data_IF_797713338492
#
_entry.id   IF_797713338492
#
_cell.length_a   1.000
_cell.length_b   1.000
_cell.length_c   1.000
_cell.angle_alpha   90.00
_cell.angle_beta   90.00
_cell.angle_gamma   90.00
#
_symmetry.space_group_name_H-M   'P 1'
#
loop_
_entity.id
_entity.type
_entity.pdbx_description
1 polymer ?
#
# COMPACT_ATOMS: atom_id res chain seq x y z
N UNK A 1 1.68 0.10 23.76
CA UNK A 1 3.29 -0.81 23.10
C UNK A 1 2.32 -1.54 22.46
N UNK A 2 2.33 -1.27 21.38
CA UNK A 2 1.48 -2.73 20.75
C UNK A 2 2.48 -3.60 20.02
N UNK A 3 2.24 -4.96 20.28
CA UNK A 3 2.97 -6.06 20.24
C UNK A 3 2.28 -6.51 18.12
N UNK A 4 3.09 -7.11 17.76
CA UNK A 4 2.99 -7.39 16.77
C UNK A 4 3.41 -9.44 16.31
N UNK A 5 1.80 -10.00 16.39
CA UNK A 5 2.06 -11.32 16.37
C UNK A 5 1.33 -11.74 15.07
N UNK A 6 2.19 -12.61 14.30
CA UNK A 6 1.63 -13.15 13.25
C UNK A 6 1.42 -14.58 13.42
N UNK A 7 -0.33 -14.85 13.42
CA UNK A 7 -0.25 -16.23 13.38
C UNK A 7 -1.04 -16.53 11.56
N UNK A 8 -0.46 -17.72 11.19
CA UNK A 8 -0.95 -18.29 10.22
C UNK A 8 -2.38 -19.48 10.44
N UNK A 9 -3.29 -19.47 10.11
CA UNK A 9 -4.12 -19.96 10.04
C UNK A 9 -4.76 -21.02 8.69
N UNK A 10 -3.95 -22.24 8.90
CA UNK A 10 -4.53 -22.64 7.17
C UNK A 10 -5.37 -23.58 7.72
N UNK A 11 -6.43 -23.62 7.04
CA UNK A 11 -8.10 -24.12 7.12
C UNK A 11 -8.40 -24.91 5.81
N UNK A 12 -7.28 -26.48 5.56
CA UNK A 12 -7.71 -27.01 4.66
C UNK A 12 -6.83 -27.54 3.14
N UNK A 13 -7.18 -28.33 2.45
CA UNK A 13 -6.21 -28.59 1.25
C UNK A 13 -6.31 -27.64 -0.11
N UNK A 14 -6.04 -26.36 0.11
CA UNK A 14 -6.15 -25.61 -0.88
C UNK A 14 -4.95 -25.27 -0.87
N UNK A 15 -4.11 -24.05 -1.47
CA UNK A 15 -2.55 -23.22 -1.86
C UNK A 15 -3.08 -21.73 -1.51
N UNK A 16 -3.78 -21.71 -0.25
CA UNK A 16 -4.07 -20.44 -0.20
C UNK A 16 -3.43 -20.05 1.71
N UNK A 17 -3.02 -18.70 1.52
CA UNK A 17 -1.94 -18.99 3.18
C UNK A 17 -2.44 -17.12 3.27
N UNK A 18 -2.48 -17.39 4.19
CA UNK A 18 -3.01 -15.65 5.09
C UNK A 18 -2.05 -15.12 6.18
N UNK A 19 -1.93 -13.99 6.03
CA UNK A 19 -0.35 -13.37 6.78
C UNK A 19 -1.44 -12.66 8.35
N UNK A 20 -1.22 -12.09 9.38
CA UNK A 20 -1.85 -11.71 10.10
C UNK A 20 -0.48 -10.12 10.78
N UNK A 21 -0.20 -9.51 10.33
CA UNK A 21 0.25 -8.47 11.01
C UNK A 21 -0.17 -7.25 10.18
N UNK A 22 -0.57 -6.04 10.98
CA UNK A 22 -0.34 -4.76 10.19
C UNK A 22 0.74 -3.90 10.32
N UNK A 23 1.34 -2.64 9.52
CA UNK A 23 -0.05 -2.20 8.68
C UNK A 23 0.08 -2.24 7.45
N UNK A 24 -1.29 -2.74 6.86
CA UNK A 24 -1.11 -2.31 5.71
C UNK A 24 -2.47 -1.10 5.56
N UNK A 25 -2.00 0.22 4.92
CA UNK A 25 -3.09 1.06 5.42
C UNK A 25 -3.87 1.02 3.53
N UNK A 26 -5.35 0.99 4.01
CA UNK A 26 -5.96 0.76 2.99
C UNK A 26 -6.57 2.63 3.04
N UNK A 27 -6.78 3.07 2.08
CA UNK A 27 -7.34 4.38 1.67
C UNK A 27 -8.51 4.20 0.80
N UNK A 28 -10.02 4.75 1.12
CA UNK A 28 -10.76 4.92 0.46
C UNK A 28 -11.07 6.07 0.13
N UNK A 29 -11.03 6.55 -1.51
CA UNK A 29 -11.32 8.43 -1.96
C UNK A 29 -12.40 8.43 -2.65
N UNK A 30 -12.91 9.70 -2.95
CA UNK A 30 -13.58 9.71 -4.46
C UNK A 30 -12.86 10.26 -5.22
N UNK A 31 -12.90 10.21 -6.71
CA UNK A 31 -12.38 10.76 -7.35
C UNK A 31 -11.99 12.28 -7.36
N UNK A 32 -12.87 13.17 -6.78
CA UNK A 32 -13.17 14.45 -6.55
C UNK A 32 -12.00 14.73 -5.61
N UNK A 33 -11.21 13.73 -4.75
CA UNK A 33 -10.68 14.11 -3.69
C UNK A 33 -9.42 13.74 -4.43
N UNK A 34 -8.91 13.31 -5.46
CA UNK A 34 -7.50 13.63 -5.72
C UNK A 34 -6.54 14.52 -5.51
N UNK A 35 -6.73 15.63 -5.66
CA UNK A 35 -5.52 16.63 -5.08
C UNK A 35 -5.41 16.45 -3.38
N UNK A 36 -6.40 15.80 -2.86
CA UNK A 36 -5.98 15.30 -1.42
C UNK A 36 -5.45 14.18 -1.54
N UNK A 37 -5.93 13.17 -2.47
CA UNK A 37 -4.95 11.96 -2.25
C UNK A 37 -3.29 12.47 -2.54
N UNK A 38 -2.85 12.98 -3.23
CA UNK A 38 -1.90 13.41 -3.58
C UNK A 38 -0.31 13.82 -2.51
N UNK A 39 -1.13 14.39 -1.27
CA UNK A 39 -0.74 14.87 -0.46
C UNK A 39 -0.64 13.65 0.68
N UNK A 40 -0.86 12.44 0.72
CA UNK A 40 -1.21 11.49 1.07
C UNK A 40 0.59 10.68 1.11
N UNK A 41 1.31 10.66 1.74
CA UNK A 41 2.68 9.79 1.78
C UNK A 41 3.18 8.40 1.14
N UNK A 42 2.06 7.83 1.77
CA UNK A 42 1.56 6.10 0.89
C UNK A 42 0.98 6.34 -0.55
N UNK A 43 0.17 7.69 -0.98
CA UNK A 43 -0.16 7.58 -2.39
C UNK A 43 0.90 7.59 -3.25
N UNK A 44 2.26 8.00 -2.70
CA UNK A 44 3.18 8.73 -3.43
C UNK A 44 4.29 6.93 -3.68
N UNK A 45 3.78 5.81 -3.20
CA UNK A 45 4.45 4.56 -2.81
C UNK A 45 3.94 3.60 -4.31
N UNK A 46 4.65 2.72 -4.41
CA UNK A 46 4.29 1.30 -5.05
C UNK A 46 2.83 1.06 -4.21
N UNK A 47 1.72 0.13 -5.22
CA UNK A 47 1.02 -0.69 -4.40
C UNK A 47 -0.13 -1.29 -5.83
N UNK A 48 -1.47 -1.79 -4.68
CA UNK A 48 -2.56 -2.03 -5.54
C UNK A 48 -3.42 -1.39 -5.59
N UNK A 49 -4.16 -0.84 -6.22
CA UNK A 49 -5.72 0.09 -6.39
C UNK A 49 -6.68 -0.61 -6.99
N UNK A 50 -7.98 -0.31 -6.55
CA UNK A 50 -9.20 -0.45 -7.13
C UNK A 50 -9.63 0.57 -7.42
N UNK A 51 -9.89 0.65 -9.02
CA UNK A 51 -11.17 1.88 -8.99
C UNK A 51 -12.53 1.21 -9.43
N UNK A 52 -13.35 1.91 -8.67
CA UNK A 52 -14.98 1.61 -8.52
C UNK A 52 -15.80 2.75 -9.47
N UNK A 53 -16.40 2.14 -10.00
CA UNK A 53 -17.64 3.21 -10.93
C UNK A 53 -19.15 2.60 -10.57
N UNK A 54 -20.27 2.72 -11.34
CA UNK A 54 -21.41 2.37 -10.93
C UNK A 54 -21.47 1.08 -11.11
N UNK A 55 -21.16 0.55 -12.88
CA UNK A 55 -21.27 -0.53 -13.34
C UNK A 55 -19.97 -1.57 -13.49
N UNK A 56 -19.22 -0.45 -13.50
CA UNK A 56 -17.34 -1.94 -13.66
C UNK A 56 -16.75 -1.32 -12.48
N UNK A 57 -15.58 -2.46 -12.32
CA UNK A 57 -14.40 -2.03 -11.61
C UNK A 57 -13.61 -2.50 -12.08
N UNK A 58 -12.12 -1.54 -11.47
CA UNK A 58 -10.86 -2.23 -12.29
C UNK A 58 -9.73 -2.21 -11.06
N UNK A 59 -9.00 -3.34 -11.10
CA UNK A 59 -7.97 -3.65 -10.76
C UNK A 59 -7.07 -3.42 -11.51
N UNK A 60 -6.06 -2.93 -10.49
CA UNK A 60 -4.80 -2.26 -10.99
C UNK A 60 -3.49 -2.56 -9.97
N UNK A 61 -2.17 -2.26 -10.67
CA UNK A 61 -0.98 -2.41 -9.63
C UNK A 61 -0.61 -0.83 -10.23
N UNK A 62 0.41 -0.12 -9.44
CA UNK A 62 1.01 0.60 -9.72
C UNK A 62 2.81 0.45 -9.24
N UNK A 63 3.99 0.46 -10.34
CA UNK A 63 4.86 -0.20 -9.71
C UNK A 63 5.68 1.27 -9.09
N UNK A 64 5.40 2.58 -9.51
CA UNK A 64 6.51 3.62 -9.04
C UNK A 64 5.25 4.65 -7.79
N UNK A 65 4.16 5.02 -8.07
CA UNK A 65 3.47 5.84 -7.43
C UNK A 65 1.81 5.23 -7.68
N UNK A 66 0.88 5.09 -6.60
CA UNK A 66 -0.30 4.82 -7.06
C UNK A 66 -0.84 6.08 -7.47
N UNK A 67 -0.56 7.08 -6.80
CA UNK A 67 -1.14 8.50 -7.42
C UNK A 67 -0.85 8.63 -8.66
N UNK A 68 0.20 8.84 -9.14
CA UNK A 68 0.65 9.19 -10.59
C UNK A 68 0.06 8.26 -11.50
N UNK A 69 -0.21 6.81 -11.21
CA UNK A 69 -1.47 5.95 -12.20
C UNK A 69 -2.67 6.56 -11.92
N UNK A 70 -3.37 6.87 -10.60
CA UNK A 70 -4.69 7.07 -10.37
C UNK A 70 -4.82 8.54 -11.23
N UNK A 71 -4.10 9.49 -11.49
CA UNK A 71 -4.02 10.80 -12.35
C UNK A 71 -3.93 10.54 -14.19
N UNK A 72 -3.21 9.13 -14.36
CA UNK A 72 -3.36 8.73 -15.77
C UNK A 72 -4.52 8.23 -15.75
N UNK A 73 -5.35 7.08 -15.07
CA UNK A 73 -6.44 6.86 -15.06
C UNK A 73 -7.95 8.51 -15.14
N UNK A 74 -7.65 9.28 -14.12
CA UNK A 74 -8.26 10.55 -14.24
C UNK A 74 -8.48 11.08 -15.56
N UNK A 75 -7.75 10.68 -16.59
CA UNK A 75 -7.63 11.33 -17.82
C UNK A 75 -8.44 9.64 -18.97
N UNK A 76 -7.89 8.59 -19.07
CA UNK A 76 -8.08 8.03 -19.51
C UNK A 76 -9.44 6.65 -19.39
N UNK A 77 -9.89 6.99 -17.83
CA UNK A 77 -10.85 6.15 -17.46
C UNK A 77 -12.09 6.97 -16.72
N UNK A 78 -12.44 8.26 -17.34
CA UNK A 78 -13.70 8.79 -16.69
C UNK A 78 -14.60 8.15 -16.01
N UNK A 79 -15.24 7.04 -16.16
CA UNK A 79 -16.00 6.20 -15.54
C UNK A 79 -15.90 5.89 -14.31
N UNK A 80 -14.57 5.79 -13.67
CA UNK A 80 -14.85 5.60 -12.21
C UNK A 80 -15.04 7.16 -11.01
N UNK A 81 -15.73 6.57 -10.22
CA UNK A 81 -16.04 7.81 -8.99
C UNK A 81 -15.17 7.10 -7.42
N UNK A 82 -14.69 6.62 -7.15
CA UNK A 82 -14.06 5.88 -5.87
C UNK A 82 -13.01 5.14 -6.27
N UNK A 83 -12.18 4.76 -5.29
CA UNK A 83 -10.91 4.13 -5.31
C UNK A 83 -10.53 4.02 -4.02
N UNK A 84 -9.99 2.33 -4.14
CA UNK A 84 -9.61 1.80 -2.81
C UNK A 84 -8.12 1.33 -2.89
N UNK A 85 -6.98 1.90 -2.18
CA UNK A 85 -5.87 1.70 -2.27
C UNK A 85 -5.31 0.97 -1.16
N UNK A 86 -4.19 -0.12 -1.42
CA UNK A 86 -3.76 -0.52 -0.56
C UNK A 86 -2.36 -0.92 -0.15
N UNK A 87 -1.73 0.20 0.43
CA UNK A 87 -0.07 0.35 1.07
C UNK A 87 0.50 -0.53 1.68
N UNK A 88 1.23 -1.08 1.48
CA UNK A 88 2.43 -1.83 2.35
C UNK A 88 3.45 -0.37 3.11
N UNK A 89 3.22 -1.10 4.08
CA UNK A 89 4.05 -0.02 5.17
C UNK A 89 5.34 -0.57 5.93
N UNK A 90 5.60 -2.03 5.35
CA UNK A 90 7.03 -2.73 5.40
C UNK A 90 7.92 -2.04 4.22
N UNK A 91 7.70 -1.22 3.67
CA UNK A 91 8.22 -0.40 2.66
C UNK A 91 9.19 0.81 2.92
N UNK A 92 8.74 1.11 3.97
CA UNK A 92 8.95 2.41 5.00
C UNK A 92 9.98 2.13 6.01
N UNK A 93 9.61 1.17 6.68
CA UNK A 93 10.15 0.99 7.73
C UNK A 93 12.15 0.35 7.74
N UNK A 94 12.54 -0.29 6.15
CA UNK A 94 13.92 -0.08 6.31
C UNK A 94 14.86 0.29 6.19
N UNK A 95 14.45 1.44 6.13
CA UNK A 95 15.73 2.71 6.33
C UNK A 95 16.43 3.38 7.33
N UNK A 96 16.41 2.85 8.44
CA UNK A 96 16.49 3.47 10.04
C UNK A 96 16.95 1.99 10.41
N UNK A 97 17.98 1.13 10.31
CA UNK A 97 19.09 0.48 11.53
C UNK A 97 19.99 -0.05 10.73
N UNK A 98 21.32 0.23 10.67
CA UNK A 98 22.79 0.09 10.42
C UNK A 98 23.32 0.90 11.87
N UNK A 99 23.26 0.80 13.12
CA UNK A 99 24.21 1.72 13.67
C UNK A 99 25.71 0.92 13.50
N UNK A 100 26.60 1.84 13.16
CA UNK A 100 27.88 2.14 12.72
C UNK A 100 28.80 1.10 14.09
N UNK A 101 28.78 -0.28 13.84
CA UNK A 101 30.13 -1.09 14.91
C UNK A 101 31.31 -0.48 14.92
N UNK A 102 31.80 1.07 15.67
CA UNK A 102 32.70 1.88 15.83
C UNK A 102 33.69 0.30 17.19
N UNK A 103 34.57 -0.34 16.10
CA UNK A 103 35.56 -1.09 16.50
C UNK A 103 36.56 -0.03 17.36
N UNK A 104 36.26 -0.21 18.58
CA UNK A 104 37.22 0.23 19.14
C UNK A 104 37.91 -1.00 19.97
N UNK A 105 39.54 -0.51 18.80
CA UNK A 105 40.60 -1.67 18.93
C UNK A 105 40.90 -0.97 20.44
N UNK A 106 40.70 -1.22 21.43
CA UNK A 106 41.50 -0.93 22.82
C UNK A 106 42.16 -2.27 22.86
N UNK A 107 43.77 -2.50 22.66
CA UNK A 107 44.76 -3.33 22.97
C UNK A 107 45.59 -3.57 22.05
#
# INVERSE_FOLDING_TARGET
MPYHIFINREFGNDNISIFYDEPTFVVIANKDDLPAIQLIEESQKPGIYILLGDNKRYVGQASNSIFSRLQQHNTNKQWWNKCLSYYDLSLGARVQQSPLLSLEEEK
#
